data_IF_540073895157
#
_entry.id   IF_540073895157
#
_cell.length_a   1.000
_cell.length_b   1.000
_cell.length_c   1.000
_cell.angle_alpha   90.00
_cell.angle_beta   90.00
_cell.angle_gamma   90.00
#
_symmetry.space_group_name_H-M   'P 1'
#
loop_
_entity.id
_entity.type
_entity.pdbx_description
1 polymer ?
#
# COMPACT_ATOMS: atom_id res chain seq x y z
N UNK A 1 27.02 -1.06 57.41
CA UNK A 1 27.43 -0.49 56.37
C UNK A 1 26.28 -1.25 55.08
N UNK A 2 25.94 -0.67 53.99
CA UNK A 2 25.44 -1.57 53.03
C UNK A 2 24.16 -1.33 52.66
N UNK A 3 23.43 -0.01 52.45
CA UNK A 3 21.98 0.00 51.91
C UNK A 3 22.46 0.99 50.36
N UNK A 4 22.52 -0.30 49.44
CA UNK A 4 22.44 0.14 47.89
C UNK A 4 20.68 -0.28 47.38
N UNK A 5 20.75 0.11 46.47
CA UNK A 5 19.30 -0.10 45.52
C UNK A 5 18.58 0.96 46.16
N UNK A 6 17.57 1.81 45.21
CA UNK A 6 17.81 1.77 43.64
C UNK A 6 16.39 2.59 43.54
N UNK A 7 17.21 3.94 42.73
CA UNK A 7 16.63 4.75 41.87
C UNK A 7 16.12 4.09 40.73
N UNK A 8 14.80 4.19 41.16
CA UNK A 8 13.96 3.76 39.54
C UNK A 8 13.51 4.63 39.28
N UNK A 9 14.21 5.93 38.77
CA UNK A 9 13.26 6.78 37.44
C UNK A 9 12.68 6.13 36.79
N UNK A 10 11.21 6.26 36.98
CA UNK A 10 10.16 6.08 36.13
C UNK A 10 10.52 7.03 34.81
N UNK A 11 10.69 6.60 33.78
CA UNK A 11 11.05 7.10 32.47
C UNK A 11 9.91 7.96 32.09
N UNK A 12 9.77 8.74 32.11
CA UNK A 12 8.73 10.01 31.69
C UNK A 12 8.20 9.28 30.35
N UNK A 13 6.68 8.74 30.08
CA UNK A 13 5.42 9.00 29.31
C UNK A 13 6.31 9.97 28.16
N UNK A 14 7.11 10.43 27.15
CA UNK A 14 6.84 11.70 26.63
C UNK A 14 5.32 11.25 25.83
N UNK A 15 3.79 11.70 25.76
CA UNK A 15 2.81 11.90 24.96
C UNK A 15 3.64 12.06 23.64
N UNK A 16 3.68 10.89 22.79
CA UNK A 16 4.05 10.91 21.62
C UNK A 16 3.20 11.77 21.31
N UNK A 17 3.50 13.21 20.39
CA UNK A 17 2.87 14.17 20.15
C UNK A 17 2.28 13.39 18.85
N UNK A 18 1.17 13.39 18.98
CA UNK A 18 0.07 12.93 18.01
C UNK A 18 0.23 14.13 16.84
N UNK A 19 1.59 14.00 15.97
CA UNK A 19 1.52 14.57 14.45
C UNK A 19 0.31 14.33 14.02
N UNK A 20 -0.48 14.98 13.99
CA UNK A 20 -1.53 14.19 12.25
C UNK A 20 -0.93 15.11 11.44
N UNK A 21 -0.99 13.16 10.67
CA UNK A 21 -0.35 13.34 9.29
C UNK A 21 -1.05 14.49 8.37
N UNK A 22 -0.29 15.14 7.55
CA UNK A 22 -1.11 16.20 6.89
C UNK A 22 -2.11 15.24 5.75
N UNK A 23 -3.46 15.88 5.92
CA UNK A 23 -4.53 15.03 5.57
C UNK A 23 -4.36 15.94 3.85
N UNK A 24 -4.80 14.45 3.35
CA UNK A 24 -4.50 13.73 1.72
C UNK A 24 -5.80 13.63 1.43
N UNK A 25 -5.58 13.70 -0.46
CA UNK A 25 -6.89 13.42 -1.14
C UNK A 25 -6.99 12.09 -0.76
N UNK A 26 -6.84 11.40 -0.02
CA UNK A 26 -7.17 10.11 0.00
C UNK A 26 -8.35 9.81 1.36
N UNK A 27 -7.84 11.04 2.61
CA UNK A 27 -8.84 11.33 3.27
C UNK A 27 -10.24 11.61 3.17
N UNK A 28 -10.29 12.92 2.20
CA UNK A 28 -11.96 13.02 1.44
C UNK A 28 -12.14 12.00 0.14
N UNK A 29 -11.39 11.63 -0.25
CA UNK A 29 -12.07 10.48 -1.41
C UNK A 29 -13.61 9.52 -1.22
N UNK A 30 -14.39 9.65 -1.87
CA UNK A 30 -15.52 8.83 -1.53
C UNK A 30 -14.98 7.18 -1.70
N UNK A 31 -15.98 6.21 -1.29
CA UNK A 31 -15.87 5.08 -1.43
C UNK A 31 -15.95 4.83 -2.94
N UNK A 32 -16.83 5.31 -3.78
CA UNK A 32 -16.97 5.23 -5.32
C UNK A 32 -15.84 5.40 -6.00
N UNK A 33 -15.09 6.74 -5.89
CA UNK A 33 -13.81 6.89 -6.32
C UNK A 33 -13.12 6.21 -6.03
N UNK A 34 -12.53 5.54 -5.20
CA UNK A 34 -11.68 4.47 -4.60
C UNK A 34 -12.02 3.39 -4.96
N UNK A 35 -13.09 3.17 -5.35
CA UNK A 35 -13.40 2.00 -6.39
C UNK A 35 -13.29 2.20 -7.67
N UNK A 36 -13.45 2.85 -8.14
CA UNK A 36 -13.41 3.59 -9.55
C UNK A 36 -11.81 3.13 -10.09
N UNK A 37 -10.88 4.33 -8.95
CA UNK A 37 -9.71 3.94 -9.28
C UNK A 37 -8.87 2.44 -9.49
N UNK A 38 -9.62 1.84 -7.87
CA UNK A 38 -8.85 0.04 -8.32
C UNK A 38 -9.47 -0.50 -9.15
N UNK A 39 -10.37 0.09 -9.51
CA UNK A 39 -11.16 -1.30 -10.87
C UNK A 39 -10.32 -0.58 -12.04
N UNK A 40 -9.74 0.16 -11.85
CA UNK A 40 -8.85 1.05 -13.03
C UNK A 40 -7.38 0.36 -13.31
N UNK A 41 -6.98 0.55 -11.98
CA UNK A 41 -5.55 -0.62 -11.62
C UNK A 41 -5.40 -1.65 -12.11
N UNK A 42 -6.86 -2.85 -11.49
CA UNK A 42 -6.99 -4.20 -12.11
C UNK A 42 -7.05 -4.41 -13.22
N UNK A 43 -7.82 -3.36 -14.15
CA UNK A 43 -7.80 -3.44 -15.44
C UNK A 43 -6.73 -3.65 -16.47
N UNK A 44 -5.75 -2.84 -15.71
CA UNK A 44 -4.40 -3.05 -16.12
C UNK A 44 -3.24 -3.74 -15.55
N UNK A 45 -3.49 -4.59 -14.71
CA UNK A 45 -2.78 -5.74 -13.63
C UNK A 45 -3.38 -6.91 -14.36
N UNK A 46 -4.69 -7.03 -15.03
CA UNK A 46 -4.90 -8.20 -15.89
C UNK A 46 -4.87 -8.26 -17.10
N UNK A 47 -3.60 -7.48 -17.52
CA UNK A 47 -3.52 -7.20 -19.12
C UNK A 47 -2.51 -8.38 -19.25
N UNK A 48 -1.60 -9.36 -20.15
CA UNK A 48 -0.90 -10.21 -20.12
C UNK A 48 0.41 -9.66 -20.06
N UNK A 49 0.88 -8.26 -20.66
CA UNK A 49 1.96 -7.84 -20.08
C UNK A 49 2.21 -7.71 -18.77
N UNK A 50 1.84 -7.52 -17.76
CA UNK A 50 1.88 -7.19 -16.63
C UNK A 50 1.73 -8.24 -15.87
N UNK A 51 0.90 -9.21 -16.30
CA UNK A 51 1.06 -10.54 -15.63
C UNK A 51 2.23 -11.19 -16.16
N UNK A 52 3.07 -11.54 -17.10
CA UNK A 52 3.67 -11.76 -17.65
C UNK A 52 5.17 -11.11 -16.26
N UNK A 53 5.25 -9.59 -16.53
CA UNK A 53 6.26 -9.68 -15.41
C UNK A 53 6.09 -10.15 -14.26
N UNK A 54 4.75 -10.11 -13.74
CA UNK A 54 4.75 -10.47 -11.89
C UNK A 54 5.20 -11.90 -12.12
N UNK A 55 5.06 -12.78 -12.89
CA UNK A 55 5.19 -14.29 -13.03
C UNK A 55 6.38 -14.58 -13.32
N UNK A 56 7.35 -13.71 -13.75
CA UNK A 56 8.82 -13.73 -14.15
C UNK A 56 9.56 -12.80 -12.54
N UNK A 57 9.02 -11.96 -12.21
CA UNK A 57 9.44 -11.72 -10.69
C UNK A 57 9.14 -12.56 -9.92
N UNK A 58 8.07 -13.46 -9.73
CA UNK A 58 7.43 -14.38 -8.56
C UNK A 58 9.29 -15.36 -8.85
N UNK A 59 9.40 -15.77 -10.17
CA UNK A 59 9.99 -17.29 -10.57
C UNK A 59 11.63 -16.47 -10.26
N UNK A 60 12.11 -15.40 -10.44
CA UNK A 60 13.15 -14.42 -10.14
C UNK A 60 13.40 -14.35 -8.57
N UNK A 61 12.21 -14.47 -7.54
CA UNK A 61 12.50 -14.04 -6.15
C UNK A 61 12.20 -15.57 -5.32
N UNK A 62 11.10 -16.26 -6.21
CA UNK A 62 11.01 -17.93 -5.35
C UNK A 62 10.13 -17.41 -4.27
N UNK A 63 10.25 -18.02 -3.30
CA UNK A 63 9.41 -17.53 -1.99
C UNK A 63 9.48 -16.10 -0.91
N UNK A 64 10.63 -15.72 -1.31
CA UNK A 64 10.89 -14.12 -0.78
C UNK A 64 10.12 -13.30 -1.01
N UNK A 65 9.01 -12.92 -0.26
CA UNK A 65 8.59 -11.69 -0.79
C UNK A 65 9.56 -10.15 -0.67
N UNK A 66 10.21 -10.57 0.45
CA UNK A 66 10.38 -8.66 0.79
C UNK A 66 11.13 -8.79 -0.77
N UNK A 67 11.74 -9.63 -1.22
CA UNK A 67 12.58 -9.67 -2.34
C UNK A 67 11.57 -9.60 -3.92
N UNK A 68 10.43 -10.32 -4.01
CA UNK A 68 9.36 -10.01 -4.55
C UNK A 68 8.64 -8.70 -4.38
N UNK A 69 8.38 -7.82 -3.63
CA UNK A 69 7.77 -6.69 -3.48
C UNK A 69 8.83 -5.58 -3.76
N UNK A 70 10.07 -5.58 -3.56
CA UNK A 70 10.90 -4.92 -4.59
C UNK A 70 11.21 -4.97 -5.85
N UNK A 71 10.70 -6.17 -6.51
CA UNK A 71 11.22 -6.39 -7.85
C UNK A 71 9.87 -5.87 -8.68
N UNK A 72 8.91 -5.97 -7.97
CA UNK A 72 7.05 -5.79 -8.58
C UNK A 72 6.92 -4.14 -8.61
N UNK A 73 7.84 -3.64 -7.60
CA UNK A 73 7.83 -2.16 -7.66
C UNK A 73 7.88 -1.31 -8.40
N UNK A 74 8.65 -1.29 -9.58
CA UNK A 74 8.26 -0.64 -10.56
C UNK A 74 7.53 -0.87 -11.74
N UNK A 75 6.87 -1.89 -11.90
CA UNK A 75 5.72 -2.26 -12.47
C UNK A 75 4.06 -1.62 -12.02
N UNK A 76 4.47 -1.73 -10.85
CA UNK A 76 3.51 -1.21 -9.83
C UNK A 76 3.36 0.18 -9.88
N UNK A 77 4.32 0.96 -9.90
CA UNK A 77 4.61 2.19 -10.18
C UNK A 77 4.51 2.65 -11.68
N UNK A 78 5.03 1.93 -12.80
CA UNK A 78 4.30 1.96 -14.03
C UNK A 78 2.67 1.95 -14.50
N UNK A 79 1.70 1.71 -13.56
CA UNK A 79 0.83 1.71 -13.79
C UNK A 79 -0.35 2.23 -12.54
N UNK A 80 0.61 2.30 -11.54
CA UNK A 80 -0.63 3.30 -10.46
C UNK A 80 -0.23 4.57 -10.93
N UNK A 81 0.84 5.41 -11.06
CA UNK A 81 1.44 6.46 -11.71
C UNK A 81 0.76 7.27 -12.59
N UNK A 82 0.55 7.03 -13.66
CA UNK A 82 -0.74 7.93 -14.32
C UNK A 82 -2.08 7.72 -14.25
N UNK A 83 -2.51 6.85 -13.25
CA UNK A 83 -3.91 6.74 -12.95
C UNK A 83 -4.22 7.43 -11.88
N UNK A 84 -3.18 7.38 -11.08
CA UNK A 84 -2.99 8.55 -10.33
C UNK A 84 -3.53 9.86 -10.31
N UNK A 85 -2.27 10.07 -11.38
CA UNK A 85 -2.38 11.54 -12.01
C UNK A 85 -3.59 11.56 -12.89
N UNK A 86 -4.17 10.79 -13.25
CA UNK A 86 -5.40 11.41 -14.21
C UNK A 86 -6.67 11.38 -13.40
N UNK A 87 -6.53 10.70 -12.36
CA UNK A 87 -7.64 10.83 -11.35
C UNK A 87 -7.74 12.31 -10.26
N UNK A 88 -6.29 13.13 -10.59
CA UNK A 88 -5.94 13.97 -9.64
C UNK A 88 -5.87 14.18 -8.34
N UNK A 89 -5.45 12.69 -7.76
CA UNK A 89 -4.89 11.85 -6.63
C UNK A 89 -3.55 12.73 -6.23
N UNK A 90 -2.72 12.89 -7.52
CA UNK A 90 -1.44 13.67 -7.05
C UNK A 90 -0.98 14.10 -8.64
N UNK A 91 0.17 15.22 -8.00
CA UNK A 91 0.36 16.09 -9.19
C UNK A 91 1.34 15.59 -9.80
N UNK A 92 1.86 14.54 -10.03
CA UNK A 92 2.75 14.09 -10.90
C UNK A 92 3.15 12.69 -11.18
N UNK A 93 3.86 11.96 -11.84
CA UNK A 93 4.04 10.48 -11.96
C UNK A 93 5.67 9.76 -11.31
N UNK A 94 6.02 10.74 -10.29
CA UNK A 94 7.76 11.07 -9.95
C UNK A 94 7.56 10.21 -8.62
N UNK A 95 8.53 9.31 -8.65
CA UNK A 95 8.97 7.85 -8.13
C UNK A 95 8.63 8.40 -6.54
N UNK A 96 8.72 9.30 -5.92
CA UNK A 96 8.80 9.73 -4.59
C UNK A 96 7.21 9.91 -4.26
N UNK A 97 6.28 10.96 -5.55
CA UNK A 97 5.20 11.01 -5.15
C UNK A 97 3.96 9.95 -5.56
N UNK A 98 4.50 8.89 -6.47
CA UNK A 98 3.81 7.51 -6.58
C UNK A 98 3.90 7.05 -5.29
N UNK A 99 4.85 7.07 -5.07
CA UNK A 99 5.67 6.03 -3.87
C UNK A 99 4.32 6.52 -2.31
N UNK A 100 4.30 7.64 -2.58
CA UNK A 100 3.95 8.49 -1.23
C UNK A 100 2.14 8.35 -0.88
N UNK A 101 1.57 8.35 -2.17
CA UNK A 101 0.13 8.04 -2.65
C UNK A 101 0.07 6.68 -2.69
N UNK A 102 0.89 5.42 -2.69
CA UNK A 102 0.44 4.18 -2.79
C UNK A 102 0.48 3.86 -1.24
N UNK A 103 1.26 4.60 -0.84
CA UNK A 103 1.33 4.27 1.43
C UNK A 103 -0.11 4.73 1.57
N UNK A 104 -0.45 5.84 1.36
CA UNK A 104 -1.99 6.48 1.56
C UNK A 104 -3.02 5.54 0.99
N UNK A 105 -3.09 5.26 -0.29
CA UNK A 105 -3.53 4.64 -1.21
C UNK A 105 -3.94 3.24 0.23
N UNK A 106 -2.79 2.23 0.44
CA UNK A 106 -3.15 1.39 1.10
C UNK A 106 -3.57 1.77 2.49
N UNK A 107 -3.36 2.71 3.22
CA UNK A 107 -4.23 3.07 4.42
C UNK A 107 -5.51 3.27 4.30
N UNK A 108 -6.10 4.21 3.54
CA UNK A 108 -7.53 4.50 3.07
C UNK A 108 -8.01 3.15 2.88
N UNK A 109 -7.33 2.08 2.00
CA UNK A 109 -7.82 0.74 1.52
C UNK A 109 -8.33 -0.15 3.11
N UNK A 110 -7.37 -0.36 3.49
CA UNK A 110 -7.29 -0.80 5.31
C UNK A 110 -8.83 -0.31 6.14
N UNK A 111 -8.61 0.98 5.98
CA UNK A 111 -9.79 2.01 6.44
C UNK A 111 -11.67 1.19 6.52
N UNK A 112 -11.40 1.22 4.60
CA UNK A 112 -12.67 1.03 4.46
C UNK A 112 -12.99 -0.42 4.28
N UNK A 113 -11.77 -1.50 3.65
CA UNK A 113 -12.20 -2.90 3.94
C UNK A 113 -13.06 -4.06 5.21
N UNK A 114 -12.76 -2.91 6.67
CA UNK A 114 -13.82 -3.79 7.53
C UNK A 114 -15.13 -3.61 7.50
N UNK A 115 -15.52 -2.08 6.43
CA UNK A 115 -17.14 -1.80 6.69
C UNK A 115 -17.62 -2.21 4.62
N UNK A 116 -16.82 -2.28 3.96
CA UNK A 116 -17.09 -2.20 2.68
C UNK A 116 -16.89 -3.64 1.69
N UNK A 117 -17.50 -4.38 1.29
CA UNK A 117 -17.41 -5.68 0.83
C UNK A 117 -16.60 -5.60 -0.51
N UNK A 118 -17.18 -4.71 -1.70
CA UNK A 118 -16.43 -4.47 -2.56
C UNK A 118 -15.13 -3.76 -2.57
N UNK A 119 -14.91 -3.29 -1.39
CA UNK A 119 -13.13 -2.91 -1.35
C UNK A 119 -12.71 -3.78 -0.91
N UNK A 120 -13.20 -4.67 -0.24
CA UNK A 120 -12.56 -6.01 0.46
C UNK A 120 -11.67 -6.61 -1.15
N UNK A 121 -13.20 -7.28 -1.98
CA UNK A 121 -13.11 -7.92 -3.44
C UNK A 121 -12.08 -7.19 -4.12
N UNK A 122 -12.14 -5.94 -4.46
CA UNK A 122 -11.11 -5.15 -5.09
C UNK A 122 -9.31 -5.76 -4.88
N UNK A 123 -9.74 -5.19 -3.58
CA UNK A 123 -8.20 -5.52 -2.82
C UNK A 123 -7.50 -6.78 -3.29
N UNK A 124 -8.14 -7.89 -2.69
CA UNK A 124 -7.82 -9.20 -2.77
C UNK A 124 -7.76 -9.44 -4.47
N UNK A 125 -8.40 -8.12 -5.20
CA UNK A 125 -8.31 -9.06 -6.70
C UNK A 125 -6.79 -8.53 -7.08
N UNK A 126 -6.57 -6.97 -6.39
CA UNK A 126 -5.29 -6.65 -6.66
C UNK A 126 -4.00 -7.33 -6.50
N UNK A 127 -4.61 -8.03 -5.38
CA UNK A 127 -3.77 -9.18 -4.64
C UNK A 127 -3.06 -10.17 -5.44
N UNK A 128 -4.37 -10.68 -6.10
CA UNK A 128 -4.30 -11.80 -6.75
C UNK A 128 -3.50 -11.64 -7.92
N UNK A 129 -3.84 -10.29 -8.82
CA UNK A 129 -3.45 -9.76 -9.96
C UNK A 129 -1.82 -9.82 -9.89
N UNK A 130 -1.48 -9.20 -8.63
CA UNK A 130 0.32 -9.11 -8.36
C UNK A 130 0.52 -10.20 -7.64
N UNK A 131 -0.12 -11.29 -7.66
CA UNK A 131 0.64 -12.58 -6.81
C UNK A 131 0.91 -12.71 -6.02
N UNK A 132 0.50 -11.60 -5.09
CA UNK A 132 0.90 -11.45 -3.48
C UNK A 132 -0.24 -12.54 -2.35
N UNK A 133 -0.87 -12.70 -2.66
CA UNK A 133 -1.81 -14.01 -2.20
C UNK A 133 -1.88 -15.38 -2.10
N UNK A 134 -0.88 -15.82 -3.20
CA UNK A 134 -0.72 -17.23 -3.35
C UNK A 134 -0.12 -17.99 -2.32
N UNK A 135 0.66 -17.48 -1.35
CA UNK A 135 0.57 -18.41 0.10
C UNK A 135 0.00 -18.49 0.46
N UNK A 136 -1.46 -18.74 0.80
CA UNK A 136 -2.49 -19.46 1.14
C UNK A 136 -2.66 -20.90 1.53
N UNK A 137 -1.63 -21.22 2.29
CA UNK A 137 -1.76 -22.50 3.26
C UNK A 137 -3.12 -22.12 4.31
#
# INVERSE_FOLDING_TARGET
>A
AQHLDRERGIGAFKPEESREDPKTVWDTITVQELLFILEKINKFYALPQYQNKFQEAKQKCGSDLVKYAKEIEPTLMEVEGPILVANEVIADAKHATVQGARVDMAKCLRRHAASNAQIRERRQELLRLTKQLENGQ
#
